data_IF_356339759932
#
_entry.id   IF_356339759932
#
_cell.length_a   1.000
_cell.length_b   1.000
_cell.length_c   1.000
_cell.angle_alpha   90.00
_cell.angle_beta   90.00
_cell.angle_gamma   90.00
#
_symmetry.space_group_name_H-M   'P 1'
#
loop_
_entity.id
_entity.type
_entity.pdbx_description
1 polymer ?
#
# COMPACT_ATOMS: atom_id res chain seq x y z
N UNK A 1 2.04 11.62 -17.00
CA UNK A 1 1.99 10.36 -16.03
C UNK A 1 3.79 10.44 -16.27
N UNK A 2 4.29 10.04 -15.20
CA UNK A 2 5.67 9.93 -14.80
C UNK A 2 5.74 8.46 -13.55
N UNK A 3 7.04 7.82 -14.57
CA UNK A 3 7.16 6.97 -13.29
C UNK A 3 8.68 7.01 -12.31
N UNK A 4 8.57 6.82 -11.19
CA UNK A 4 9.92 7.22 -9.96
C UNK A 4 10.23 6.20 -9.01
N UNK A 5 11.65 5.89 -8.92
CA UNK A 5 12.22 5.09 -7.74
C UNK A 5 12.20 5.54 -6.17
N UNK A 6 12.02 4.56 -5.47
CA UNK A 6 12.08 5.05 -4.24
C UNK A 6 13.33 4.11 -3.53
N UNK A 7 13.98 4.19 -2.82
CA UNK A 7 15.45 3.69 -2.23
C UNK A 7 15.10 3.57 -0.68
N UNK A 8 14.57 2.41 -0.19
CA UNK A 8 14.16 2.06 1.29
C UNK A 8 15.59 2.09 1.69
N UNK A 9 15.39 2.42 3.12
CA UNK A 9 16.42 2.17 4.40
C UNK A 9 17.14 1.02 4.24
N UNK A 10 16.81 0.04 4.08
CA UNK A 10 17.14 -1.40 3.91
C UNK A 10 17.59 -1.97 2.22
N UNK A 11 17.38 -0.65 1.28
CA UNK A 11 18.18 -0.58 0.25
C UNK A 11 17.23 -1.35 -1.24
N UNK A 12 15.92 -1.77 -0.64
CA UNK A 12 15.01 -2.21 -1.84
C UNK A 12 14.89 -0.99 -2.58
N UNK A 13 14.57 -1.54 -3.97
CA UNK A 13 14.01 0.02 -4.78
C UNK A 13 12.63 -0.30 -5.19
N UNK A 14 11.78 0.73 -4.40
CA UNK A 14 10.33 0.82 -4.82
C UNK A 14 9.92 1.37 -6.30
N UNK A 15 8.89 0.98 -6.83
CA UNK A 15 8.55 1.40 -7.70
C UNK A 15 7.01 2.08 -7.76
N UNK A 16 7.27 3.56 -7.98
CA UNK A 16 6.15 4.87 -8.14
C UNK A 16 5.65 5.11 -9.22
N UNK A 17 4.43 5.76 -9.42
CA UNK A 17 3.94 6.48 -10.16
C UNK A 17 3.50 7.93 -9.91
N UNK A 18 3.59 8.83 -10.91
CA UNK A 18 3.15 10.40 -10.57
C UNK A 18 2.08 11.02 -11.61
N UNK A 19 1.06 11.12 -11.80
CA UNK A 19 0.20 11.66 -12.97
C UNK A 19 -0.31 13.09 -11.85
N UNK A 20 -0.25 14.21 -12.73
CA UNK A 20 -0.18 15.45 -12.30
C UNK A 20 -1.22 16.18 -13.54
N UNK A 21 -1.58 17.44 -13.04
CA UNK A 21 -2.72 18.18 -14.35
C UNK A 21 -1.51 18.87 -14.55
N UNK A 22 -2.06 19.40 -15.89
CA UNK A 22 -1.20 20.79 -16.61
C UNK A 22 -1.05 21.81 -15.94
N UNK A 23 -1.70 22.19 -14.96
CA UNK A 23 -1.76 23.63 -13.72
C UNK A 23 -1.04 23.00 -12.74
N UNK A 24 -0.73 24.21 -12.05
CA UNK A 24 0.04 23.72 -10.46
C UNK A 24 -1.14 23.12 -9.89
N UNK A 25 -0.83 21.62 -9.10
CA UNK A 25 -1.82 20.82 -8.36
C UNK A 25 -2.47 21.76 -7.18
N UNK A 26 -4.28 21.74 -6.62
CA UNK A 26 -4.66 22.22 -5.84
C UNK A 26 -3.96 21.76 -4.59
N UNK A 27 -3.87 19.84 -4.65
CA UNK A 27 -3.34 19.09 -3.76
C UNK A 27 -2.75 17.99 -4.04
N UNK A 28 -2.34 17.67 -3.66
CA UNK A 28 -1.26 16.10 -4.15
C UNK A 28 -2.34 14.80 -2.72
N UNK A 29 -3.11 13.69 -3.79
CA UNK A 29 -3.21 12.50 -3.12
C UNK A 29 -2.23 11.18 -2.89
N UNK A 30 -1.59 11.12 -2.12
CA UNK A 30 -0.68 10.04 -2.06
C UNK A 30 -1.42 8.26 -1.40
N UNK A 31 -1.41 7.81 -2.44
CA UNK A 31 -1.96 6.30 -2.14
C UNK A 31 -1.63 5.17 -1.72
N UNK A 32 -1.76 4.19 -0.75
CA UNK A 32 -1.32 3.38 -0.28
C UNK A 32 -2.52 2.28 -0.54
N UNK A 33 -1.79 1.45 -1.58
CA UNK A 33 -2.26 0.21 -2.14
C UNK A 33 -2.90 -0.75 -0.56
N UNK A 34 -4.03 -1.55 -1.03
CA UNK A 34 -4.15 -3.31 -0.15
C UNK A 34 -3.00 -4.30 -0.51
N UNK A 35 -2.93 -5.12 0.40
CA UNK A 35 -2.59 -6.62 0.75
C UNK A 35 -2.98 -7.12 -0.72
N UNK A 36 -1.68 -7.73 -1.60
CA UNK A 36 -1.62 -8.45 -2.76
C UNK A 36 -2.13 -7.29 -4.44
N UNK A 37 -2.76 -6.28 -3.71
CA UNK A 37 -2.48 -5.44 -5.52
C UNK A 37 -1.27 -4.32 -5.55
N UNK A 38 -1.73 -3.54 -6.17
CA UNK A 38 -0.94 -2.73 -6.85
C UNK A 38 -1.10 -1.67 -7.15
N UNK A 39 -0.48 -0.39 -7.45
CA UNK A 39 -0.71 1.13 -8.17
C UNK A 39 -1.64 1.09 -9.09
N UNK A 40 -0.98 0.05 -9.99
CA UNK A 40 -2.07 0.11 -11.56
C UNK A 40 -3.31 0.01 -11.60
N UNK A 41 -3.95 -0.68 -10.30
CA UNK A 41 -5.35 -0.71 -9.51
C UNK A 41 -5.95 0.70 -9.76
N UNK A 42 -5.56 1.30 -9.43
CA UNK A 42 -5.85 2.82 -9.09
C UNK A 42 -5.93 4.28 -10.33
N UNK A 43 -6.35 3.37 -11.89
CA UNK A 43 -6.09 4.06 -12.31
C UNK A 43 -7.42 5.49 -12.48
N UNK A 44 -8.68 4.58 -12.33
CA UNK A 44 -9.77 5.29 -11.87
C UNK A 44 -9.86 6.50 -11.01
N UNK A 45 -9.25 6.20 -9.87
CA UNK A 45 -8.98 7.23 -9.24
C UNK A 45 -8.44 8.35 -9.07
N UNK A 46 -6.80 7.95 -10.06
CA UNK A 46 -6.45 8.65 -10.46
C UNK A 46 -7.03 10.00 -11.83
N UNK A 47 -7.53 8.83 -12.17
CA UNK A 47 -8.52 9.96 -14.00
C UNK A 47 -9.43 10.89 -13.20
N UNK A 48 -9.96 10.43 -11.97
CA UNK A 48 -11.44 11.49 -11.00
C UNK A 48 -10.58 12.62 -10.74
N UNK A 49 -9.36 11.98 -9.67
CA UNK A 49 -8.49 13.21 -9.03
C UNK A 49 -8.00 14.00 -10.02
N UNK A 50 -7.05 13.82 -11.20
CA UNK A 50 -6.51 14.76 -12.13
C UNK A 50 -7.96 15.82 -12.65
N UNK A 51 -8.89 15.26 -12.71
CA UNK A 51 -10.07 16.50 -13.91
C UNK A 51 -10.38 17.19 -12.46
N UNK A 52 -9.81 16.83 -11.16
CA UNK A 52 -10.75 18.31 -9.98
C UNK A 52 -9.05 18.50 -9.96
N UNK A 53 -8.14 18.75 -10.60
CA UNK A 53 -6.81 19.26 -10.59
C UNK A 53 -6.18 18.82 -9.40
N UNK A 54 -6.22 17.76 -9.01
CA UNK A 54 -5.43 16.95 -7.69
C UNK A 54 -4.07 16.25 -8.13
N UNK A 55 -3.29 16.22 -8.34
CA UNK A 55 -1.86 15.12 -8.68
C UNK A 55 -1.73 14.17 -7.69
N UNK A 56 -1.80 13.41 -8.39
CA UNK A 56 -1.47 11.61 -7.49
C UNK A 56 -0.36 11.36 -7.73
N UNK A 57 0.02 10.79 -6.54
CA UNK A 57 1.40 9.90 -5.99
C UNK A 57 0.87 8.32 -5.98
N UNK A 58 1.12 7.46 -6.39
CA UNK A 58 0.83 6.02 -5.73
C UNK A 58 2.39 4.88 -5.86
N UNK A 59 2.85 4.25 -5.34
CA UNK A 59 3.74 3.26 -5.70
C UNK A 59 3.57 1.95 -5.34
N UNK A 60 4.24 0.96 -5.56
CA UNK A 60 4.06 -0.47 -4.83
C UNK A 60 4.53 -0.92 -4.02
N UNK A 61 4.60 -1.09 -2.62
CA UNK A 61 4.51 -1.59 -1.37
C UNK A 61 5.45 -2.71 -2.08
N UNK A 62 6.47 -2.93 -1.23
CA UNK A 62 7.66 -3.45 -1.02
C UNK A 62 6.90 -5.40 -1.10
N UNK A 63 7.79 -6.12 -2.03
CA UNK A 63 7.30 -7.36 -2.55
C UNK A 63 5.69 -7.61 -2.89
N UNK A 64 5.12 -6.21 -3.85
CA UNK A 64 4.42 -6.31 -4.32
C UNK A 64 4.50 -5.48 -5.45
N UNK A 65 3.37 -5.83 -6.37
CA UNK A 65 3.96 -4.99 -8.00
C UNK A 65 5.27 -5.19 -8.70
N UNK A 66 5.81 -4.34 -9.29
CA UNK A 66 7.41 -3.81 -9.80
C UNK A 66 7.97 -3.68 -8.88
N UNK A 67 7.99 -3.74 -7.58
CA UNK A 67 8.50 -3.20 -6.19
C UNK A 67 9.46 -4.44 -5.48
N UNK A 68 10.77 -3.87 -5.60
CA UNK A 68 11.59 -5.05 -5.03
C UNK A 68 11.42 -5.93 -3.97
N UNK A 69 12.02 -7.16 -3.18
CA UNK A 69 11.86 -7.47 -2.20
C UNK A 69 10.73 -9.07 -2.47
N UNK A 70 10.95 -9.78 -1.32
CA UNK A 70 10.37 -11.01 -1.27
C UNK A 70 8.67 -10.72 -1.67
N UNK A 71 8.04 -11.37 -2.29
CA UNK A 71 6.60 -11.75 -2.63
C UNK A 71 5.85 -11.55 -1.30
N UNK A 72 4.67 -10.49 -1.21
CA UNK A 72 4.30 -10.69 -0.07
C UNK A 72 4.59 -10.53 1.47
N UNK A 73 6.10 -10.04 1.57
CA UNK A 73 6.83 -10.27 2.67
C UNK A 73 7.63 -8.64 3.07
N UNK A 74 7.16 -8.52 4.58
CA UNK A 74 8.96 -7.57 5.13
C UNK A 74 9.31 -8.24 6.41
N UNK A 75 10.37 -7.97 6.11
CA UNK A 75 11.32 -8.39 7.43
C UNK A 75 10.73 -7.57 8.40
N UNK A 76 10.45 -6.64 8.87
CA UNK A 76 9.83 -5.96 9.99
C UNK A 76 8.59 -4.82 9.22
N UNK A 77 7.96 -5.32 10.50
CA UNK A 77 6.73 -3.95 9.70
C UNK A 77 6.63 -2.50 9.95
N UNK A 78 7.80 -2.24 11.12
CA UNK A 78 8.32 -1.08 10.76
C UNK A 78 8.61 -0.30 9.52
N UNK A 79 9.39 -1.19 8.44
CA UNK A 79 9.71 -0.88 7.29
C UNK A 79 8.77 -0.31 6.11
N UNK A 80 7.54 -1.09 6.71
CA UNK A 80 6.72 -0.25 5.60
C UNK A 80 5.97 1.19 5.95
N UNK A 81 6.18 1.41 7.72
CA UNK A 81 5.96 2.68 7.85
C UNK A 81 6.59 3.40 7.37
N UNK A 82 8.56 3.26 7.45
CA UNK A 82 9.63 3.78 6.53
C UNK A 82 9.18 3.94 5.11
N UNK A 83 8.86 3.47 3.94
CA UNK A 83 8.36 2.98 3.09
C UNK A 83 7.43 4.24 2.86
N UNK A 84 6.54 4.28 3.60
CA UNK A 84 5.52 5.26 3.63
C UNK A 84 6.32 6.66 3.66
N UNK A 85 7.11 6.97 4.58
CA UNK A 85 8.13 8.07 4.78
C UNK A 85 8.65 8.94 3.70
N UNK A 86 9.16 7.58 3.20
CA UNK A 86 10.19 8.19 1.85
C UNK A 86 9.00 8.27 0.84
N UNK A 87 8.19 7.99 0.78
CA UNK A 87 7.10 8.33 -0.33
C UNK A 87 6.40 9.88 -0.27
N UNK A 88 6.01 9.70 1.00
CA UNK A 88 6.01 11.61 1.50
C UNK A 88 7.05 12.02 1.06
N UNK A 89 7.94 11.73 1.33
CA UNK A 89 9.03 13.02 1.52
C UNK A 89 9.30 12.89 -0.80
N UNK A 90 8.92 11.81 -1.10
CA UNK A 90 9.40 12.07 -2.60
C UNK A 90 8.21 12.99 -3.13
N UNK A 91 7.11 12.95 -2.87
CA UNK A 91 6.07 13.51 -2.92
C UNK A 91 6.05 15.04 -2.90
N UNK A 92 6.49 15.58 -1.56
CA UNK A 92 6.75 16.41 -0.99
C UNK A 92 7.89 17.37 -1.65
N UNK A 93 8.97 17.20 -2.67
CA UNK A 93 10.01 17.27 -3.07
C UNK A 93 9.70 17.99 -4.32
N UNK A 94 8.40 17.64 -5.04
CA UNK A 94 7.82 17.41 -6.73
C UNK A 94 6.93 19.13 -6.09
N UNK A 95 6.24 18.99 -5.37
CA UNK A 95 5.33 20.02 -4.70
C UNK A 95 5.27 20.64 -3.50
N UNK A 96 6.36 21.55 -3.34
CA UNK A 96 6.09 21.76 -2.09
C UNK A 96 5.87 22.42 -1.42
N UNK A 97 4.64 23.49 -2.10
CA UNK A 97 3.56 24.15 -1.44
C UNK A 97 2.32 23.74 -1.04
N UNK A 98 1.70 22.59 -2.35
CA UNK A 98 0.48 21.63 -2.23
C UNK A 98 0.16 21.03 -0.84
N UNK A 99 -1.01 21.03 -0.08
CA UNK A 99 -1.58 20.07 0.82
C UNK A 99 -1.25 18.52 0.07
N UNK A 100 -0.64 17.85 1.24
CA UNK A 100 -0.76 16.11 0.92
C UNK A 100 -2.13 15.52 1.34
N UNK A 101 -2.65 14.68 0.97
CA UNK A 101 -3.90 14.24 1.29
C UNK A 101 -3.35 12.50 1.53
N UNK A 102 -3.02 11.70 2.43
CA UNK A 102 -2.66 10.28 2.85
C UNK A 102 -4.21 9.14 2.73
N UNK A 103 -3.93 8.59 1.71
CA UNK A 103 -5.01 7.57 1.84
C UNK A 103 -4.29 6.45 1.63
N UNK A 104 -4.95 5.26 2.28
CA UNK A 104 -4.91 4.16 2.65
C UNK A 104 -5.72 3.10 2.33
N UNK A 105 -5.82 2.06 1.62
CA UNK A 105 -7.24 1.20 1.16
C UNK A 105 -6.58 -0.01 2.00
N UNK A 106 -7.47 -1.10 2.33
CA UNK A 106 -7.35 -2.51 3.13
C UNK A 106 -6.31 -2.34 4.14
N UNK A 107 -5.45 -3.11 3.80
CA UNK A 107 -3.43 -3.31 3.99
C UNK A 107 -2.68 -2.24 3.98
N UNK A 108 -2.83 -1.37 3.24
CA UNK A 108 -2.61 0.23 2.99
C UNK A 108 -3.51 0.94 3.89
N UNK A 109 -4.44 0.74 4.05
CA UNK A 109 -5.48 1.84 5.32
C UNK A 109 -4.92 1.35 6.56
N UNK A 110 -4.81 0.31 6.91
CA UNK A 110 -3.90 -0.26 8.18
C UNK A 110 -2.28 0.58 8.40
N UNK A 111 -1.78 0.50 7.09
CA UNK A 111 -0.23 0.93 7.15
C UNK A 111 -0.38 2.41 7.37
N UNK A 112 -0.94 3.38 6.78
CA UNK A 112 -1.71 4.63 6.79
C UNK A 112 -2.15 4.73 8.06
N UNK A 113 -3.02 4.03 8.79
CA UNK A 113 -3.24 4.06 10.17
C UNK A 113 -2.12 4.41 11.15
N UNK A 114 -0.85 3.60 11.25
CA UNK A 114 -0.19 3.19 11.87
C UNK A 114 0.92 3.68 11.97
N UNK A 115 1.02 4.63 10.44
CA UNK A 115 1.99 5.53 10.20
C UNK A 115 1.15 7.02 11.04
N UNK A 116 0.13 7.37 11.21
CA UNK A 116 -0.22 8.46 11.39
C UNK A 116 -0.45 8.49 13.26
N UNK A 117 -0.46 7.63 13.98
CA UNK A 117 -0.12 7.28 14.82
C UNK A 117 1.01 7.19 15.69
N UNK A 118 2.60 6.69 14.92
CA UNK A 118 3.89 6.48 14.93
C UNK A 118 5.01 7.94 14.67
N UNK A 119 4.50 8.77 13.57
CA UNK A 119 5.10 9.61 13.12
C UNK A 119 4.57 10.99 13.61
N UNK A 120 5.08 12.04 13.01
CA UNK A 120 4.86 13.14 12.86
C UNK A 120 4.22 13.62 11.78
N UNK A 121 3.50 13.93 11.68
CA UNK A 121 2.17 14.14 10.77
C UNK A 121 1.80 15.60 9.98
N UNK A 122 2.45 16.22 10.57
CA UNK A 122 2.64 17.97 10.38
C UNK A 122 2.09 18.29 8.75
N UNK A 123 2.79 17.43 7.61
CA UNK A 123 3.02 17.59 6.28
C UNK A 123 2.04 17.01 5.63
N UNK A 124 0.88 16.23 6.44
CA UNK A 124 -0.22 15.91 6.27
C UNK A 124 -1.80 16.77 6.36
N UNK A 125 -2.03 17.21 5.01
CA UNK A 125 -3.53 18.44 5.73
C UNK A 125 -4.55 17.38 6.03
N UNK A 126 -4.91 15.92 5.44
CA UNK A 126 -6.23 15.25 5.83
C UNK A 126 -5.27 13.54 5.41
N UNK A 127 -6.03 12.80 6.05
CA UNK A 127 -6.22 11.36 5.58
C UNK A 127 -7.35 11.05 5.03
N UNK A 128 -7.12 9.93 4.28
CA UNK A 128 -8.37 8.98 3.75
C UNK A 128 -7.92 7.66 3.94
N UNK A 129 -8.97 6.88 4.82
CA UNK A 129 -8.98 5.63 5.47
C UNK A 129 -10.13 4.95 5.19
N UNK A 130 -9.76 3.81 3.68
CA UNK A 130 -10.27 3.14 2.97
C UNK A 130 -10.69 1.84 3.46
N UNK A 131 -11.84 1.15 4.22
CA UNK A 131 -12.01 -0.17 4.71
C UNK A 131 -10.33 -0.51 4.45
N UNK A 132 -10.00 -0.25 6.14
CA UNK A 132 -8.89 -0.34 6.97
C UNK A 132 -8.50 -2.02 7.45
N UNK A 133 -7.69 -2.88 7.14
CA UNK A 133 -7.42 -4.11 7.46
C UNK A 133 -7.14 -4.45 8.85
N UNK A 134 -8.04 -3.68 9.76
CA UNK A 134 -8.41 -3.91 11.36
C UNK A 134 -8.21 -5.06 12.01
N UNK A 135 -8.88 -5.75 11.56
CA UNK A 135 -9.25 -7.33 11.94
C UNK A 135 -9.62 -8.80 10.54
N UNK A 136 -9.21 -9.75 10.80
CA UNK A 136 -9.62 -10.52 10.27
C UNK A 136 -11.50 -10.58 10.42
N UNK A 137 -11.99 -11.13 9.23
CA UNK A 137 -13.53 -11.12 9.22
C UNK A 137 -13.84 -12.78 9.58
N UNK A 138 -12.71 -13.56 10.28
CA UNK A 138 -12.67 -14.90 10.92
C UNK A 138 -11.83 -14.90 12.10
N UNK A 139 -12.13 -15.90 13.02
CA UNK A 139 -11.21 -15.92 13.91
C UNK A 139 -10.52 -17.00 13.58
N UNK A 140 -8.96 -17.00 13.28
CA UNK A 140 -8.13 -17.81 12.88
C UNK A 140 -7.66 -19.21 14.53
N UNK A 141 -7.48 -20.60 13.81
CA UNK A 141 -7.74 -21.15 14.83
C UNK A 141 -6.04 -20.60 15.97
N UNK A 142 -6.30 -21.02 17.45
CA UNK A 142 -5.59 -20.14 18.51
C UNK A 142 -4.13 -20.58 18.08
N UNK A 143 -3.82 -21.99 18.15
CA UNK A 143 -2.44 -22.27 17.72
C UNK A 143 -1.69 -21.65 16.17
N UNK A 144 -2.74 -21.17 14.98
CA UNK A 144 -2.21 -20.82 13.86
C UNK A 144 -1.62 -19.36 14.16
N UNK A 145 -2.54 -18.60 15.23
CA UNK A 145 -1.69 -17.39 15.37
C UNK A 145 -0.96 -17.68 16.30
N UNK A 146 -0.79 -18.48 17.42
CA UNK A 146 0.48 -18.43 18.21
C UNK A 146 1.71 -19.17 17.31
N UNK A 147 1.86 -20.05 16.20
CA UNK A 147 2.65 -19.97 15.44
C UNK A 147 3.01 -19.27 14.51
N UNK A 148 2.50 -18.27 13.83
CA UNK A 148 2.72 -17.02 12.79
C UNK A 148 3.33 -16.20 13.79
N UNK A 149 2.93 -15.48 15.16
CA UNK A 149 3.43 -14.81 15.83
C UNK A 149 5.04 -15.62 16.18
N UNK A 150 5.18 -16.68 16.35
CA UNK A 150 6.34 -17.84 16.54
C UNK A 150 7.49 -17.12 15.58
N UNK A 151 6.76 -17.84 14.16
CA UNK A 151 7.46 -17.82 12.59
C UNK A 151 7.84 -16.14 12.43
N UNK A 152 6.84 -15.36 12.99
CA UNK A 152 6.91 -13.46 12.46
C UNK A 152 8.65 -13.57 13.12
N UNK A 153 9.03 -13.97 14.42
CA UNK A 153 10.29 -14.00 15.16
C UNK A 153 11.40 -14.27 14.58
N UNK A 154 11.27 -15.89 14.10
CA UNK A 154 12.22 -17.05 13.78
C UNK A 154 12.56 -16.94 12.36
N UNK A 155 11.57 -16.99 11.43
CA UNK A 155 11.86 -17.04 10.32
C UNK A 155 10.47 -16.27 9.71
N UNK A 156 10.55 -15.02 9.30
CA UNK A 156 9.48 -13.59 9.26
C UNK A 156 8.77 -14.12 7.88
N UNK A 157 10.29 -14.80 6.29
CA UNK A 157 9.82 -15.15 5.11
C UNK A 157 8.79 -16.55 5.25
N UNK A 158 8.61 -16.99 6.43
CA UNK A 158 7.57 -18.20 6.39
C UNK A 158 6.15 -17.88 5.38
N UNK A 159 6.24 -17.89 4.58
CA UNK A 159 5.21 -18.40 3.62
C UNK A 159 3.35 -19.50 3.84
N UNK A 160 2.95 -18.52 4.11
CA UNK A 160 1.34 -19.57 3.68
C UNK A 160 0.56 -18.61 2.43
N UNK A 161 -0.65 -19.44 2.00
CA UNK A 161 -1.71 -18.98 1.17
C UNK A 161 -2.49 -17.39 1.90
N UNK A 162 -3.05 -16.58 0.73
CA UNK A 162 -3.82 -15.96 1.95
C UNK A 162 -4.82 -16.40 1.68
N UNK A 163 -6.13 -16.20 2.15
CA UNK A 163 -7.39 -16.44 2.40
C UNK A 163 -8.27 -15.64 2.00
N UNK A 164 -8.00 -14.51 0.97
CA UNK A 164 -8.74 -13.58 0.82
C UNK A 164 -9.75 -14.23 -0.36
N UNK A 165 -10.98 -14.30 -0.07
CA UNK A 165 -11.69 -14.70 -1.21
C UNK A 165 -12.38 -13.22 -2.03
N UNK A 166 -11.64 -13.79 -3.32
CA UNK A 166 -11.51 -12.55 -4.49
C UNK A 166 -13.04 -11.98 -4.74
N UNK A 167 -14.18 -13.27 -5.16
CA UNK A 167 -15.58 -12.95 -5.17
C UNK A 167 -16.21 -11.95 -4.28
N UNK A 168 -15.26 -11.38 -2.61
CA UNK A 168 -15.96 -10.66 -2.10
C UNK A 168 -15.32 -8.98 -2.42
N UNK A 169 -14.19 -9.31 -3.23
CA UNK A 169 -13.66 -7.55 -3.34
C UNK A 169 -14.53 -6.70 -4.28
N UNK A 170 -15.24 -7.14 -4.68
CA UNK A 170 -16.45 -6.19 -5.36
C UNK A 170 -17.54 -7.34 -5.90
N UNK A 171 -18.69 -6.11 -5.99
CA UNK A 171 -19.89 -6.08 -6.69
C UNK A 171 -20.21 -6.19 -7.84
N UNK A 172 -18.97 -6.21 -8.27
CA UNK A 172 -18.87 -5.99 -10.17
C UNK A 172 -17.97 -7.26 -10.30
N UNK A 173 -18.56 -8.59 -11.31
CA UNK A 173 -17.70 -9.61 -11.53
C UNK A 173 -16.48 -9.41 -12.17
N UNK A 174 -16.55 -8.58 -12.86
CA UNK A 174 -15.74 -8.35 -14.30
C UNK A 174 -14.08 -7.87 -13.13
N UNK A 175 -14.39 -7.16 -12.11
CA UNK A 175 -13.07 -6.77 -10.62
C UNK A 175 -12.60 -7.72 -10.83
N UNK A 176 -13.57 -8.55 -9.94
CA UNK A 176 -12.84 -10.03 -9.09
C UNK A 176 -12.24 -11.03 -10.40
N UNK A 177 -12.78 -10.81 -11.68
CA UNK A 177 -12.16 -11.91 -13.03
C UNK A 177 -10.45 -10.83 -13.08
N UNK A 178 -10.56 -9.92 -13.28
CA UNK A 178 -9.50 -8.90 -13.65
C UNK A 178 -8.45 -9.58 -12.60
N UNK A 179 -8.81 -9.06 -11.41
CA UNK A 179 -7.70 -9.13 -10.56
C UNK A 179 -7.61 -10.38 -10.32
N UNK A 180 -7.78 -11.52 -10.80
CA UNK A 180 -7.93 -13.01 -10.30
C UNK A 180 -6.92 -13.70 -11.55
N UNK A 181 -6.90 -12.41 -12.74
CA UNK A 181 -5.94 -12.95 -14.19
C UNK A 181 -4.69 -11.97 -14.06
N UNK A 182 -4.46 -11.65 -13.21
CA UNK A 182 -3.61 -10.27 -13.35
C UNK A 182 -2.29 -10.91 -12.53
N UNK A 183 -0.91 -10.89 -13.24
CA UNK A 183 0.36 -11.25 -12.45
C UNK A 183 0.74 -10.64 -11.79
N UNK A 184 0.43 -9.21 -11.40
CA UNK A 184 1.02 -8.73 -9.91
C UNK A 184 0.51 -8.80 -9.12
N UNK A 185 -0.93 -9.75 -8.98
CA UNK A 185 -1.89 -9.96 -7.95
C UNK A 185 -0.79 -11.03 -7.20
N UNK A 186 -1.07 -10.97 -5.56
CA UNK A 186 -0.29 -11.67 -4.81
C UNK A 186 -1.59 -12.51 -4.46
N UNK A 187 -1.32 -14.16 -3.78
CA UNK A 187 -1.92 -14.64 -3.09
C UNK A 187 -1.51 -15.12 -2.30
N UNK A 188 0.21 -15.02 -1.67
CA UNK A 188 0.62 -15.67 -0.43
C UNK A 188 1.17 -14.24 0.44
N UNK A 189 1.60 -14.41 1.53
CA UNK A 189 1.59 -13.59 2.68
C UNK A 189 2.74 -14.38 3.48
N UNK A 190 3.69 -13.43 4.05
CA UNK A 190 4.38 -14.67 4.95
C UNK A 190 4.53 -13.76 6.46
N UNK A 191 4.78 -14.24 7.40
CA UNK A 191 4.98 -14.60 8.78
C UNK A 191 5.10 -12.76 9.02
N UNK A 192 5.98 -12.30 8.69
CA UNK A 192 6.62 -11.06 8.75
C UNK A 192 5.72 -9.52 7.68
N UNK A 193 4.35 -10.42 7.58
CA UNK A 193 3.36 -8.78 7.60
C UNK A 193 2.33 -9.25 8.81
N UNK A 194 2.80 -10.08 9.28
CA UNK A 194 1.41 -10.18 10.28
C UNK A 194 1.72 -9.33 11.45
N UNK A 195 0.66 -8.40 11.39
CA UNK A 195 0.45 -7.64 12.60
C UNK A 195 0.85 -8.31 13.93
#
# INVERSE_FOLDING_TARGET
MEYFDILTVDGLTLKGKKVAPASEPKAILCIVHGFGEHQERYTHVIDAMIAEGIAVFTFDLRGHGKSEGKRGHAKKYSYLIEDVEEFLMHARREFNDAPIILMGHSFGGHIVANFLLKKTTSEIAAAIISSPWLKLAFEPPAFKVKLAKIMANIYPAYSDKSELDVSRLSRVPEVAEAYSKDPLVLNTITAGLFP
#
